data_IF_760964966514
#
_entry.id   IF_760964966514
#
_cell.length_a   1.000
_cell.length_b   1.000
_cell.length_c   1.000
_cell.angle_alpha   90.00
_cell.angle_beta   90.00
_cell.angle_gamma   90.00
#
_symmetry.space_group_name_H-M   'P 1'
#
loop_
_entity.id
_entity.type
_entity.pdbx_description
1 polymer ?
#
# COMPACT_ATOMS: atom_id res chain seq x y z
N UNK A 1 20.53 -7.77 -39.10
CA UNK A 1 19.94 -6.61 -38.60
C UNK A 1 19.22 -5.32 -39.26
N UNK A 2 18.27 -5.66 -40.34
CA UNK A 2 17.47 -4.74 -40.78
C UNK A 2 16.10 -4.32 -39.70
N UNK A 3 16.15 -6.00 -39.30
CA UNK A 3 14.48 -6.61 -38.49
C UNK A 3 14.64 -5.96 -37.13
N UNK A 4 15.60 -5.45 -36.26
CA UNK A 4 15.52 -5.65 -35.14
C UNK A 4 15.18 -3.90 -34.95
N UNK A 5 16.27 -2.91 -35.79
CA UNK A 5 16.09 -1.66 -36.01
C UNK A 5 14.41 -0.98 -36.04
N UNK A 6 13.67 -1.25 -36.82
CA UNK A 6 12.62 -1.31 -37.00
C UNK A 6 11.34 -1.66 -35.70
N UNK A 7 11.66 -3.02 -34.98
CA UNK A 7 10.86 -3.22 -33.70
C UNK A 7 11.38 -1.65 -32.66
N UNK A 8 13.23 -1.83 -32.51
CA UNK A 8 12.91 -0.68 -31.72
C UNK A 8 12.42 0.84 -32.21
N UNK A 9 12.40 1.30 -33.06
CA UNK A 9 11.83 2.67 -33.72
C UNK A 9 10.20 2.62 -32.89
N UNK A 10 9.94 1.58 -33.60
CA UNK A 10 8.29 1.14 -33.23
C UNK A 10 7.77 1.48 -31.35
N UNK A 11 8.91 0.96 -30.65
CA UNK A 11 8.78 0.99 -29.25
C UNK A 11 9.20 2.42 -28.64
N UNK A 12 10.01 2.79 -29.13
CA UNK A 12 10.33 4.38 -28.69
C UNK A 12 9.18 5.02 -29.71
N UNK A 13 8.33 5.02 -30.65
CA UNK A 13 7.70 5.91 -30.71
C UNK A 13 6.30 5.63 -29.56
N UNK A 14 5.86 4.12 -29.53
CA UNK A 14 4.67 3.95 -28.36
C UNK A 14 5.37 5.11 -27.21
N UNK A 15 6.56 4.59 -26.52
CA UNK A 15 6.21 5.69 -25.59
C UNK A 15 6.68 7.24 -25.57
N UNK A 16 6.90 7.69 -26.48
CA UNK A 16 6.83 9.02 -26.78
C UNK A 16 5.56 9.76 -27.35
N UNK A 17 4.84 8.77 -27.63
CA UNK A 17 3.54 9.52 -28.02
C UNK A 17 2.99 9.33 -26.67
N UNK A 18 3.05 8.20 -25.61
CA UNK A 18 2.35 8.02 -24.46
C UNK A 18 2.72 8.82 -23.06
N UNK A 19 3.67 9.52 -23.31
CA UNK A 19 4.58 10.34 -22.58
C UNK A 19 3.99 12.23 -22.85
N UNK A 20 3.55 12.47 -24.08
CA UNK A 20 2.93 13.32 -24.66
C UNK A 20 1.93 14.10 -23.06
N UNK A 21 2.31 15.07 -22.75
CA UNK A 21 1.18 15.93 -22.10
C UNK A 21 0.08 16.88 -23.31
N UNK A 22 -0.98 15.80 -23.57
CA UNK A 22 -1.84 16.81 -23.81
C UNK A 22 -3.66 15.89 -23.08
N UNK A 23 -3.79 17.19 -22.84
CA UNK A 23 -5.56 17.24 -22.61
C UNK A 23 -6.49 15.98 -23.22
N UNK A 24 -5.80 15.35 -24.56
CA UNK A 24 -7.05 14.45 -25.42
C UNK A 24 -5.71 12.87 -24.66
N UNK A 25 -4.90 13.05 -24.39
CA UNK A 25 -4.05 11.58 -24.30
C UNK A 25 -4.50 10.61 -23.08
N UNK A 26 -4.81 9.64 -23.86
CA UNK A 26 -5.35 8.81 -22.78
C UNK A 26 -4.15 7.91 -21.82
N UNK A 27 -4.88 7.56 -20.70
CA UNK A 27 -3.83 7.19 -19.51
C UNK A 27 -3.28 5.93 -19.49
N UNK A 28 -1.78 6.44 -19.77
CA UNK A 28 -0.70 5.24 -19.89
C UNK A 28 -1.28 4.02 -19.65
N UNK A 29 -1.62 3.79 -18.29
CA UNK A 29 -2.29 2.29 -17.49
C UNK A 29 -3.36 1.49 -18.81
N UNK A 30 -4.13 2.52 -19.48
CA UNK A 30 -5.07 1.82 -20.35
C UNK A 30 -4.60 1.31 -21.07
N UNK A 31 -3.18 1.46 -21.67
CA UNK A 31 -2.75 0.78 -22.44
C UNK A 31 -1.79 -0.11 -22.67
N UNK A 32 -2.56 -1.40 -23.00
CA UNK A 32 -1.46 -2.42 -22.65
C UNK A 32 -0.56 -2.70 -23.46
N UNK A 33 -0.32 -1.78 -24.40
CA UNK A 33 0.97 -2.62 -25.70
C UNK A 33 1.79 -1.39 -24.74
N UNK A 34 1.34 -0.33 -24.14
CA UNK A 34 2.68 0.61 -23.63
C UNK A 34 3.45 -0.23 -22.95
N UNK A 35 3.15 -1.33 -21.80
CA UNK A 35 3.81 -2.15 -20.91
C UNK A 35 4.41 -2.76 -21.23
N UNK A 36 4.00 -3.67 -22.73
CA UNK A 36 4.91 -4.55 -23.72
C UNK A 36 5.88 -3.55 -23.98
N UNK A 37 5.88 -2.50 -24.40
CA UNK A 37 6.77 -1.79 -25.00
C UNK A 37 7.92 -1.53 -23.95
N UNK A 38 7.72 -0.98 -22.67
CA UNK A 38 8.56 -0.50 -21.68
C UNK A 38 9.43 -1.90 -21.03
N UNK A 39 8.60 -3.19 -21.18
CA UNK A 39 9.32 -4.71 -21.08
C UNK A 39 10.48 -4.75 -22.66
N UNK A 40 10.04 -4.84 -23.85
CA UNK A 40 11.07 -4.84 -24.83
C UNK A 40 11.96 -3.63 -24.99
N UNK A 41 12.12 -2.70 -24.21
CA UNK A 41 13.19 -1.16 -24.59
C UNK A 41 13.84 -2.17 -23.23
N UNK A 42 13.38 -2.36 -22.46
CA UNK A 42 14.34 -2.79 -20.83
C UNK A 42 15.35 -4.29 -21.47
N UNK A 43 14.34 -5.06 -21.89
CA UNK A 43 15.35 -5.94 -22.97
C UNK A 43 16.25 -6.14 -24.00
N UNK A 44 16.35 -4.78 -24.97
CA UNK A 44 16.71 -4.62 -25.74
C UNK A 44 17.94 -3.77 -25.04
N UNK A 45 18.13 -3.17 -24.48
CA UNK A 45 19.23 -2.14 -23.35
C UNK A 45 19.88 -3.09 -22.81
N UNK A 46 19.44 -4.50 -22.12
CA UNK A 46 19.99 -5.35 -21.52
C UNK A 46 20.84 -6.09 -22.07
N UNK A 47 20.57 -6.47 -23.20
CA UNK A 47 21.13 -7.03 -24.34
C UNK A 47 22.55 -6.89 -25.17
N UNK A 48 21.99 -5.24 -25.86
CA UNK A 48 22.78 -4.06 -26.70
C UNK A 48 24.12 -3.61 -25.70
N UNK A 49 23.52 -3.53 -24.40
CA UNK A 49 24.62 -3.12 -23.41
C UNK A 49 25.53 -1.52 -24.11
N UNK A 50 24.55 -0.65 -24.71
CA UNK A 50 24.64 0.32 -25.42
C UNK A 50 24.62 1.30 -24.49
N UNK A 51 25.48 2.03 -24.11
CA UNK A 51 24.97 3.43 -23.16
C UNK A 51 24.47 4.42 -23.68
N UNK A 52 24.51 5.03 -25.12
CA UNK A 52 23.68 5.62 -25.70
C UNK A 52 22.40 5.46 -26.01
N UNK A 53 22.06 4.19 -26.20
CA UNK A 53 20.56 3.40 -26.28
C UNK A 53 19.90 3.63 -25.19
N UNK A 54 20.39 3.68 -23.73
CA UNK A 54 20.07 3.49 -22.59
C UNK A 54 19.45 5.55 -22.21
N UNK A 55 20.76 5.98 -22.72
CA UNK A 55 20.78 6.98 -22.09
C UNK A 55 19.76 8.17 -23.59
N UNK A 56 19.54 7.37 -24.51
CA UNK A 56 18.52 7.58 -25.36
C UNK A 56 16.87 7.49 -24.54
N UNK A 57 16.71 6.39 -23.98
CA UNK A 57 15.45 5.20 -23.45
C UNK A 57 15.09 6.28 -21.84
N UNK A 58 16.27 6.47 -21.55
CA UNK A 58 16.29 6.72 -20.19
C UNK A 58 15.08 8.14 -19.36
N UNK A 59 14.99 9.21 -20.50
CA UNK A 59 14.31 10.65 -20.35
C UNK A 59 12.91 9.98 -20.38
N UNK A 60 12.81 9.30 -21.66
CA UNK A 60 11.38 9.04 -22.00
C UNK A 60 10.49 8.45 -20.84
N UNK A 61 11.33 7.09 -20.12
CA UNK A 61 10.87 6.59 -19.49
C UNK A 61 10.72 7.22 -18.00
N UNK A 62 11.64 8.50 -17.89
CA UNK A 62 11.56 8.90 -16.58
C UNK A 62 10.06 9.82 -16.74
N UNK A 63 10.00 10.45 -18.13
CA UNK A 63 8.47 11.60 -18.18
C UNK A 63 7.65 11.05 -18.47
N UNK A 64 7.56 9.49 -18.84
CA UNK A 64 6.48 8.58 -19.08
C UNK A 64 6.26 7.83 -17.02
N UNK A 65 7.07 7.86 -16.50
CA UNK A 65 6.94 7.40 -14.96
C UNK A 65 6.07 8.95 -14.32
N UNK A 66 6.56 10.12 -14.29
CA UNK A 66 6.30 11.34 -13.95
C UNK A 66 4.92 11.06 -13.78
N UNK A 67 4.32 11.39 -15.79
CA UNK A 67 2.93 11.34 -16.10
C UNK A 67 1.91 10.21 -15.61
N UNK A 68 2.69 9.01 -15.17
CA UNK A 68 1.85 7.98 -15.03
C UNK A 68 1.55 8.18 -13.16
N UNK A 69 2.27 8.68 -12.78
CA UNK A 69 2.15 9.19 -11.39
C UNK A 69 0.97 9.87 -11.06
N UNK A 70 1.25 11.24 -12.08
CA UNK A 70 0.18 12.41 -11.86
C UNK A 70 -1.45 11.50 -12.13
N UNK A 71 -1.06 10.69 -13.36
CA UNK A 71 -2.79 10.13 -13.44
C UNK A 71 -3.23 9.23 -12.70
N UNK A 72 -2.36 8.82 -11.40
CA UNK A 72 -3.55 7.54 -10.48
C UNK A 72 -4.26 8.15 -9.96
N UNK A 73 -4.57 9.26 -9.70
CA UNK A 73 -5.59 9.64 -8.75
C UNK A 73 -6.87 10.03 -9.61
N UNK A 74 -6.49 10.08 -10.94
CA UNK A 74 -7.87 10.27 -12.15
C UNK A 74 -8.14 9.35 -12.57
N UNK A 75 -7.25 8.07 -12.54
CA UNK A 75 -8.15 7.01 -13.38
C UNK A 75 -8.32 6.03 -12.47
N UNK A 76 -9.25 4.52 -13.88
CA UNK A 76 -9.31 3.43 -13.06
C UNK A 76 -8.68 2.41 -12.91
N UNK A 77 -8.12 2.73 -14.22
CA UNK A 77 -6.39 1.31 -14.67
C UNK A 77 -5.52 1.18 -13.27
N UNK A 78 -5.02 0.08 -13.22
CA UNK A 78 -3.59 -0.09 -12.81
C UNK A 78 -2.65 0.29 -12.81
N UNK A 79 -1.80 1.09 -12.61
CA UNK A 79 -0.05 1.80 -12.35
C UNK A 79 0.22 0.93 -12.47
N UNK A 80 0.15 -0.05 -11.20
CA UNK A 80 1.39 -0.62 -10.26
C UNK A 80 2.18 -1.70 -11.51
N UNK A 81 1.67 -2.57 -12.78
CA UNK A 81 2.79 -3.32 -13.37
C UNK A 81 3.78 -2.43 -14.28
N UNK A 82 3.18 -0.77 -14.50
CA UNK A 82 3.68 -0.15 -15.74
C UNK A 82 5.01 0.60 -14.79
N UNK A 83 4.42 0.94 -13.75
CA UNK A 83 5.56 1.79 -12.84
C UNK A 83 6.53 0.75 -12.26
N UNK A 84 6.55 -0.47 -11.90
CA UNK A 84 7.23 -1.94 -11.53
C UNK A 84 8.54 -1.79 -12.69
N UNK A 85 7.84 -2.02 -13.87
CA UNK A 85 8.66 -2.01 -15.13
C UNK A 85 9.57 -0.79 -15.48
N UNK A 86 8.89 0.11 -15.74
CA UNK A 86 9.73 1.84 -15.59
C UNK A 86 10.97 1.66 -14.19
N UNK A 87 10.83 0.96 -12.76
CA UNK A 87 11.76 1.16 -12.02
C UNK A 87 12.62 -0.08 -12.05
N UNK A 88 11.91 -1.37 -12.63
CA UNK A 88 13.46 -2.17 -13.10
C UNK A 88 14.29 -1.30 -13.72
N UNK A 89 14.02 -0.82 -14.85
CA UNK A 89 14.53 -0.17 -15.65
C UNK A 89 15.31 1.16 -14.76
N UNK A 90 15.32 1.76 -14.61
CA UNK A 90 15.90 2.59 -13.09
C UNK A 90 16.92 1.92 -12.55
N UNK A 91 16.05 1.03 -11.29
CA UNK A 91 17.17 0.43 -10.98
C UNK A 91 18.39 -0.39 -11.59
N UNK A 92 17.97 -0.98 -12.79
CA UNK A 92 19.33 -1.59 -13.36
C UNK A 92 20.62 -0.80 -14.06
N UNK A 93 19.87 0.78 -14.63
CA UNK A 93 20.64 1.32 -15.79
C UNK A 93 20.77 2.76 -14.98
N UNK A 94 20.63 3.07 -13.72
CA UNK A 94 20.79 4.06 -12.46
C UNK A 94 22.49 4.46 -13.15
N UNK A 95 23.20 3.26 -12.89
CA UNK A 95 24.53 4.05 -12.80
C UNK A 95 25.08 4.81 -14.05
N UNK A 96 24.58 3.96 -14.98
CA UNK A 96 24.84 4.49 -16.72
C UNK A 96 24.75 5.88 -16.81
N UNK A 97 23.43 5.93 -16.48
CA UNK A 97 23.13 7.32 -16.42
C UNK A 97 23.09 8.54 -15.46
N UNK A 98 24.13 7.74 -14.49
CA UNK A 98 24.40 8.77 -12.55
C UNK A 98 22.92 9.61 -12.24
N UNK A 99 21.68 8.60 -12.61
CA UNK A 99 20.37 8.62 -11.53
C UNK A 99 20.58 8.39 -10.40
N UNK A 100 19.49 8.99 -10.12
CA UNK A 100 19.32 8.27 -8.61
C UNK A 100 17.61 7.80 -8.72
N UNK A 101 17.38 6.73 -8.53
CA UNK A 101 15.89 6.15 -8.48
C UNK A 101 15.47 6.19 -7.29
N UNK A 102 16.23 6.74 -5.92
CA UNK A 102 15.64 6.65 -4.95
C UNK A 102 14.13 7.47 -4.51
N UNK A 103 14.09 8.49 -5.38
CA UNK A 103 12.69 8.98 -5.55
C UNK A 103 11.63 8.55 -6.08
N UNK A 104 11.93 7.79 -7.08
CA UNK A 104 11.02 7.20 -8.24
C UNK A 104 10.77 5.77 -7.14
N UNK A 105 11.31 5.14 -6.70
CA UNK A 105 10.85 3.97 -5.89
C UNK A 105 10.22 4.33 -4.60
N UNK A 106 10.59 5.36 -4.06
CA UNK A 106 10.02 6.41 -3.23
C UNK A 106 8.22 6.44 -3.64
N UNK A 107 8.36 7.18 -4.47
CA UNK A 107 7.24 7.82 -5.14
C UNK A 107 6.18 6.33 -5.21
N UNK A 108 6.72 5.18 -6.43
CA UNK A 108 5.65 4.23 -6.25
C UNK A 108 5.22 3.88 -4.77
N UNK A 109 5.58 3.44 -3.94
CA UNK A 109 5.26 3.10 -2.70
C UNK A 109 4.38 3.96 -2.47
N UNK A 110 4.23 5.40 -2.22
CA UNK A 110 4.05 6.35 -1.51
C UNK A 110 2.32 6.82 -2.59
N UNK A 111 2.69 6.52 -4.14
CA UNK A 111 1.28 7.43 -5.08
C UNK A 111 0.53 5.90 -5.39
N UNK A 112 1.47 4.94 -5.52
CA UNK A 112 0.92 3.59 -6.60
C UNK A 112 0.61 2.55 -5.48
N UNK A 113 1.46 2.11 -4.67
CA UNK A 113 1.00 0.92 -3.83
C UNK A 113 0.10 0.80 -2.95
N UNK A 114 0.52 1.91 -2.00
CA UNK A 114 -0.79 2.67 -1.02
C UNK A 114 -2.05 2.03 -1.37
N UNK A 115 -2.12 2.17 -2.86
CA UNK A 115 -3.75 2.54 -3.70
C UNK A 115 -4.17 0.81 -4.02
N UNK A 116 -2.73 0.07 -4.47
CA UNK A 116 -2.84 -0.57 -5.23
C UNK A 116 -2.56 -2.16 -4.59
N UNK A 117 -2.31 -1.89 -3.31
CA UNK A 117 -1.74 -3.08 -2.26
C UNK A 117 -2.55 -4.22 -2.51
N UNK A 118 -3.66 -4.08 -2.49
CA UNK A 118 -5.24 -4.80 -2.63
C UNK A 118 -5.47 -5.35 -3.87
N UNK A 119 -4.75 -4.84 -4.91
CA UNK A 119 -4.57 -5.99 -6.11
C UNK A 119 -3.31 -7.30 -5.72
N UNK A 120 -4.13 -8.28 -6.22
CA UNK A 120 -3.00 -9.67 -5.89
C UNK A 120 -1.95 -9.18 -7.03
N UNK A 121 -2.16 -9.22 -8.32
CA UNK A 121 -1.37 -9.04 -9.39
C UNK A 121 -0.37 -7.86 -9.14
N UNK A 122 -0.71 -7.06 -8.25
CA UNK A 122 0.48 -5.72 -8.34
C UNK A 122 1.34 -6.18 -6.80
N UNK A 123 0.61 -6.68 -5.86
CA UNK A 123 0.93 -7.23 -4.74
C UNK A 123 2.44 -8.49 -4.93
N UNK A 124 1.87 -9.32 -5.45
CA UNK A 124 2.83 -10.19 -6.24
C UNK A 124 4.30 -9.74 -6.90
N UNK A 125 3.55 -8.92 -7.93
CA UNK A 125 4.65 -7.87 -9.41
C UNK A 125 5.59 -6.90 -7.87
N UNK A 126 5.22 -6.55 -7.19
CA UNK A 126 6.21 -5.80 -6.51
C UNK A 126 6.88 -7.01 -5.28
N UNK A 127 6.52 -7.71 -4.73
CA UNK A 127 7.18 -8.92 -4.23
C UNK A 127 8.22 -9.54 -5.37
N UNK A 128 7.89 -9.75 -6.11
CA UNK A 128 9.03 -10.13 -7.41
C UNK A 128 10.27 -9.35 -7.46
N UNK A 129 9.39 -8.57 -7.59
CA UNK A 129 10.56 -7.04 -7.80
C UNK A 129 11.47 -6.57 -7.18
N UNK A 130 10.90 -6.85 -5.13
CA UNK A 130 11.96 -6.73 -4.11
C UNK A 130 13.17 -7.94 -3.52
N UNK A 131 12.15 -9.05 -4.34
CA UNK A 131 13.51 -10.57 -4.01
C UNK A 131 13.77 -10.10 -5.09
N UNK A 132 14.06 -10.07 -6.23
CA UNK A 132 14.81 -9.81 -7.45
C UNK A 132 16.12 -8.77 -7.24
N UNK A 133 15.62 -7.48 -7.02
CA UNK A 133 16.34 -6.48 -6.86
C UNK A 133 16.82 -6.19 -4.84
N UNK A 134 16.88 -7.43 -4.46
CA UNK A 134 17.14 -7.41 -2.59
C UNK A 134 17.87 -6.92 -2.49
N UNK A 135 19.45 -7.55 -3.21
CA UNK A 135 20.71 -7.01 -2.48
C UNK A 135 21.07 -5.45 -3.41
N UNK A 136 20.62 -5.50 -4.56
CA UNK A 136 20.49 -3.51 -4.66
C UNK A 136 19.86 -2.60 -3.61
N UNK A 137 18.95 -2.95 -3.18
CA UNK A 137 17.87 -2.00 -2.50
C UNK A 137 18.44 -2.16 -1.38
N UNK A 138 19.23 -3.25 -0.25
CA UNK A 138 19.43 -2.95 0.67
C UNK A 138 20.95 -2.12 0.76
N UNK A 139 21.62 -2.35 -0.27
CA UNK A 139 22.77 -1.57 -0.72
C UNK A 139 22.64 -0.16 -0.91
N UNK A 140 21.97 0.07 -1.54
CA UNK A 140 21.78 1.59 -2.44
C UNK A 140 20.84 2.57 -1.87
N UNK A 141 19.52 1.73 -1.30
CA UNK A 141 18.40 2.42 -0.98
C UNK A 141 18.44 1.78 0.88
N UNK A 142 19.08 1.57 1.44
CA UNK A 142 18.77 1.00 2.57
C UNK A 142 17.73 1.42 3.87
N UNK A 143 17.09 2.63 3.33
CA UNK A 143 16.25 2.95 4.31
C UNK A 143 14.52 3.09 3.71
N UNK A 144 14.93 2.50 2.48
CA UNK A 144 13.56 2.27 1.68
C UNK A 144 12.23 1.24 2.37
N UNK A 145 12.96 0.81 2.13
CA UNK A 145 11.96 -0.97 2.87
C UNK A 145 11.81 -0.46 4.51
N UNK A 146 12.68 -0.58 5.11
CA UNK A 146 12.22 0.19 6.72
C UNK A 146 11.65 1.21 6.89
N UNK A 147 11.27 2.18 5.65
CA UNK A 147 10.39 3.58 6.19
C UNK A 147 9.03 2.61 5.36
N UNK A 148 8.69 2.05 4.86
CA UNK A 148 7.23 1.35 4.12
C UNK A 148 7.00 0.35 4.45
N UNK A 149 7.60 0.06 5.49
CA UNK A 149 7.07 -1.81 6.48
C UNK A 149 5.80 -1.51 6.78
N UNK A 150 4.71 -0.40 7.35
CA UNK A 150 3.37 -0.91 7.56
C UNK A 150 2.69 -0.69 6.24
N UNK A 151 3.13 -0.17 5.17
CA UNK A 151 2.41 -0.69 3.56
C UNK A 151 2.71 -1.93 3.63
N UNK A 152 3.77 -2.74 4.09
CA UNK A 152 4.37 -4.22 3.41
C UNK A 152 3.56 -4.73 4.51
N UNK A 153 3.40 -4.24 5.36
CA UNK A 153 1.97 -5.49 6.21
C UNK A 153 0.66 -5.16 6.08
N UNK A 154 0.33 -4.09 5.27
CA UNK A 154 -1.06 -3.88 4.51
C UNK A 154 -1.22 -5.14 3.64
N UNK A 155 -0.06 -5.23 2.78
CA UNK A 155 0.08 -5.65 1.22
C UNK A 155 0.31 -7.24 1.53
N UNK A 156 0.94 -8.21 2.92
CA UNK A 156 0.72 -9.42 3.10
C UNK A 156 -0.44 -9.81 3.89
N UNK A 157 -0.76 -8.86 4.68
CA UNK A 157 -2.07 -8.95 5.44
C UNK A 157 -3.49 -9.55 4.40
N UNK A 158 -3.31 -8.71 3.56
CA UNK A 158 -4.35 -8.66 2.58
C UNK A 158 -4.51 -10.04 1.47
N UNK A 159 -2.93 -10.24 1.21
CA UNK A 159 -2.64 -10.96 0.20
C UNK A 159 -2.24 -12.42 0.55
N UNK A 160 -2.13 -12.52 2.13
CA UNK A 160 -1.08 -13.28 2.71
C UNK A 160 -1.34 -14.77 2.45
N UNK A 161 -2.08 -15.51 2.01
CA UNK A 161 -2.23 -17.05 1.72
C UNK A 161 -1.60 -17.38 0.96
N UNK A 162 -1.48 -16.54 -0.57
CA UNK A 162 -0.16 -16.92 -1.56
C UNK A 162 1.04 -16.27 -1.78
N UNK A 163 1.16 -15.10 -0.86
CA UNK A 163 2.43 -14.68 -1.07
C UNK A 163 3.55 -14.61 0.43
N UNK A 164 3.03 -14.92 1.67
CA UNK A 164 3.66 -15.18 2.65
C UNK A 164 5.21 -15.87 2.40
N UNK A 165 5.36 -16.78 1.95
CA UNK A 165 6.69 -17.37 1.64
C UNK A 165 7.47 -16.09 1.03
N UNK A 166 6.93 -15.41 -0.05
CA UNK A 166 7.25 -14.58 -0.93
C UNK A 166 7.80 -13.49 0.03
N UNK A 167 7.08 -13.11 0.82
CA UNK A 167 7.18 -11.90 1.79
C UNK A 167 8.31 -12.19 2.67
N UNK A 168 8.49 -13.35 3.43
CA UNK A 168 9.53 -13.95 4.46
C UNK A 168 10.89 -13.80 3.88
N UNK A 169 11.09 -13.99 2.43
CA UNK A 169 12.21 -13.36 1.66
C UNK A 169 12.45 -11.52 2.24
N UNK A 170 11.92 -11.45 1.71
CA UNK A 170 11.70 -9.54 1.57
C UNK A 170 11.81 -8.92 3.25
N UNK A 171 10.98 -10.18 4.29
CA UNK A 171 11.19 -9.57 5.47
C UNK A 171 12.60 -8.81 6.72
N UNK A 172 13.52 -9.48 6.40
CA UNK A 172 14.43 -9.26 6.61
C UNK A 172 14.95 -7.72 6.51
N UNK A 173 14.42 -7.16 5.41
CA UNK A 173 14.75 -6.01 4.35
C UNK A 173 14.27 -4.68 5.42
N UNK A 174 13.05 -5.01 6.14
CA UNK A 174 11.90 -4.42 6.83
C UNK A 174 12.46 -4.27 8.24
N UNK A 175 13.24 -4.50 9.02
CA UNK A 175 14.43 -4.24 10.04
C UNK A 175 15.51 -3.57 9.60
N UNK A 176 15.45 -2.76 10.49
CA UNK A 176 16.39 -1.45 10.23
C UNK A 176 16.82 -0.57 12.03
N UNK A 177 17.43 -0.09 12.66
CA UNK A 177 17.16 0.64 13.68
C UNK A 177 16.18 1.62 14.34
N UNK A 178 15.41 1.92 13.40
CA UNK A 178 14.68 3.07 13.25
C UNK A 178 13.03 2.13 13.16
N UNK A 179 12.86 1.31 12.33
CA UNK A 179 11.93 0.50 12.34
C UNK A 179 11.81 -0.64 13.33
N UNK A 180 13.12 -1.16 13.69
CA UNK A 180 12.59 -2.56 14.62
C UNK A 180 11.78 -2.02 15.67
N UNK A 181 11.82 -1.20 16.91
CA UNK A 181 10.84 -1.23 17.63
C UNK A 181 9.42 -0.98 17.27
N UNK A 182 9.04 0.08 16.22
CA UNK A 182 7.20 -0.04 15.53
C UNK A 182 6.75 -1.00 14.84
N UNK A 183 7.70 -1.45 14.10
CA UNK A 183 7.77 -3.16 13.59
C UNK A 183 6.92 -4.15 14.76
N UNK A 184 7.54 -4.55 15.66
CA UNK A 184 7.20 -5.75 16.35
C UNK A 184 5.76 -5.81 17.03
N UNK A 185 5.24 -4.34 17.20
CA UNK A 185 3.95 -4.31 17.61
C UNK A 185 3.00 -4.10 16.73
N UNK A 186 3.33 -3.81 15.29
CA UNK A 186 2.47 -3.70 13.82
C UNK A 186 2.34 -5.26 13.39
N UNK A 187 3.27 -6.35 14.22
CA UNK A 187 3.47 -7.69 13.59
C UNK A 187 2.34 -8.30 14.15
N UNK A 188 2.43 -7.96 15.98
CA UNK A 188 1.39 -8.64 16.42
C UNK A 188 0.07 -7.88 16.39
N UNK A 189 -0.47 -6.90 15.62
CA UNK A 189 -1.55 -6.69 15.70
C UNK A 189 -1.91 -6.78 13.94
N UNK A 190 -0.95 -7.69 13.70
CA UNK A 190 -1.40 -8.27 11.65
C UNK A 190 -2.77 -8.46 11.59
N UNK A 191 -3.55 -9.19 12.48
CA UNK A 191 -4.89 -9.66 12.04
C UNK A 191 -5.94 -8.66 12.69
N UNK A 192 -5.40 -7.96 13.39
CA UNK A 192 -6.77 -6.99 13.59
C UNK A 192 -6.17 -5.95 12.44
N UNK A 193 -4.70 -5.56 12.44
CA UNK A 193 -5.11 -4.71 10.96
C UNK A 193 -6.19 -5.54 9.35
N UNK A 194 -6.15 -6.91 9.67
CA UNK A 194 -7.00 -7.70 8.71
C UNK A 194 -8.52 -6.65 8.80
N UNK A 195 -8.71 -7.38 10.20
CA UNK A 195 -10.36 -6.67 10.77
C UNK A 195 -10.48 -5.11 10.52
N UNK A 196 -9.51 -4.23 10.39
CA UNK A 196 -9.79 -3.42 10.17
C UNK A 196 -10.55 -2.63 8.58
N UNK A 197 -9.17 -3.16 7.54
CA UNK A 197 -9.36 -3.23 6.53
C UNK A 197 -10.67 -3.85 5.75
N UNK A 198 -11.11 -5.33 6.11
CA UNK A 198 -12.34 -5.64 5.78
C UNK A 198 -13.59 -4.96 6.39
N UNK A 199 -13.58 -3.93 7.61
CA UNK A 199 -14.59 -3.39 8.05
C UNK A 199 -14.72 -2.05 7.07
N UNK A 200 -13.46 -1.25 6.39
CA UNK A 200 -13.58 -0.41 5.30
C UNK A 200 -14.29 -1.22 4.70
N UNK A 201 -13.43 -2.09 3.89
CA UNK A 201 -13.86 -2.84 2.76
C UNK A 201 -15.78 -3.28 2.32
N UNK A 202 -16.27 -3.47 3.58
CA UNK A 202 -17.12 -3.15 4.05
C UNK A 202 -18.59 -2.01 4.01
N UNK A 203 -17.57 -1.14 4.73
CA UNK A 203 -18.29 0.19 4.04
C UNK A 203 -18.30 0.82 2.97
N UNK A 204 -17.13 0.61 2.51
CA UNK A 204 -16.83 1.75 1.44
C UNK A 204 -16.38 1.18 -0.20
N UNK A 205 -16.73 -0.18 0.15
CA UNK A 205 -16.53 -0.93 -0.96
C UNK A 205 -15.08 -1.53 -1.39
N UNK A 206 -14.66 -1.53 -2.83
CA UNK A 206 -13.05 -2.43 -3.26
C UNK A 206 -12.19 -1.37 -2.74
N UNK A 207 -11.36 -2.22 -2.25
CA UNK A 207 -9.71 -1.55 -1.57
C UNK A 207 -8.95 -1.05 -2.88
N UNK A 208 -9.66 -1.80 -3.83
CA UNK A 208 -8.55 -1.89 -5.04
C UNK A 208 -8.77 -0.31 -5.62
N UNK A 209 -7.69 0.53 -5.97
CA UNK A 209 -7.60 2.32 -6.37
C UNK A 209 -8.30 3.22 -5.83
N UNK A 210 -8.78 2.83 -4.52
CA UNK A 210 -9.20 3.55 -3.16
C UNK A 210 -8.35 4.15 -2.55
N UNK A 211 -8.14 5.70 -2.74
CA UNK A 211 -7.15 6.01 -1.61
C UNK A 211 -7.85 6.37 -0.03
N UNK A 212 -7.30 5.37 1.11
CA UNK A 212 -8.21 5.56 2.12
C UNK A 212 -7.63 7.22 2.62
N UNK A 213 -7.14 8.27 2.27
CA UNK A 213 -7.12 9.15 2.38
C UNK A 213 -8.27 9.64 1.36
N UNK A 214 -8.78 9.31 0.52
CA UNK A 214 -10.55 10.52 0.07
C UNK A 214 -11.40 9.68 0.52
N UNK A 215 -11.35 8.65 1.20
CA UNK A 215 -12.76 8.24 2.07
C UNK A 215 -12.96 8.63 3.38
N UNK A 216 -11.95 9.40 3.76
CA UNK A 216 -12.16 10.72 5.10
C UNK A 216 -12.45 12.30 3.95
N UNK A 217 -12.56 12.24 2.46
CA UNK A 217 -13.40 13.42 2.08
C UNK A 217 -15.22 13.31 2.73
N UNK A 218 -15.54 14.28 3.87
CA UNK A 218 -15.82 14.59 4.52
C UNK A 218 -17.37 14.49 3.93
N UNK A 219 -18.67 14.02 5.38
CA UNK A 219 -20.34 14.18 4.78
C UNK A 219 -20.18 15.64 4.72
N UNK A 220 -18.94 16.79 5.26
CA UNK A 220 -19.39 18.52 5.34
C UNK A 220 -19.48 18.86 4.44
N UNK A 221 -18.86 18.70 3.23
CA UNK A 221 -18.88 19.23 1.75
C UNK A 221 -20.04 19.54 1.21
N UNK A 222 -20.56 17.79 1.23
CA UNK A 222 -21.88 18.10 0.39
C UNK A 222 -23.59 18.23 1.42
N UNK A 223 -23.02 18.41 2.87
CA UNK A 223 -24.16 19.24 3.92
C UNK A 223 -24.01 20.29 3.80
N UNK A 224 -22.58 21.24 3.50
CA UNK A 224 -22.53 22.70 2.98
C UNK A 224 -23.39 22.95 2.00
N UNK A 225 -23.18 21.62 0.57
CA UNK A 225 -23.83 22.27 -0.36
C UNK A 225 -25.19 21.93 -0.57
N UNK A 226 -25.31 20.79 0.30
CA UNK A 226 -27.20 20.99 0.42
C UNK A 226 -27.77 21.91 1.51
N UNK A 227 -27.13 22.61 2.20
CA UNK A 227 -27.55 23.58 2.88
C UNK A 227 -27.60 25.13 2.15
N UNK A 228 -26.58 24.78 1.29
CA UNK A 228 -26.12 26.13 0.31
C UNK A 228 -27.51 26.33 -0.88
N UNK A 229 -28.13 24.76 -1.00
CA UNK A 229 -29.07 24.61 -2.37
C UNK A 229 -30.29 24.87 -1.33
N UNK A 230 -30.42 24.50 -0.38
CA UNK A 230 -31.96 24.72 0.54
C UNK A 230 -31.97 26.35 0.67
N UNK A 231 -31.19 27.30 1.56
CA UNK A 231 -31.13 28.67 1.13
C UNK A 231 -31.68 29.35 -0.13
N UNK A 232 -31.25 28.65 -1.44
CA UNK A 232 -31.21 29.11 -2.54
C UNK A 232 -32.26 28.54 -2.88
N UNK A 233 -33.19 27.51 -2.84
CA UNK A 233 -34.62 27.05 -3.54
C UNK A 233 -35.51 27.11 -2.96
N UNK A 234 -35.20 27.58 -1.17
CA UNK A 234 -36.38 28.18 -0.20
C UNK A 234 -37.46 26.62 -0.72
N UNK A 235 -37.00 25.73 -0.53
CA UNK A 235 -38.52 24.40 -0.23
C UNK A 235 -38.25 24.19 1.73
N UNK A 236 -39.27 25.26 1.82
CA UNK A 236 -39.44 24.24 3.82
C UNK A 236 -40.45 23.38 2.87
N UNK A 237 -39.86 21.78 3.73
CA UNK A 237 -40.95 20.83 3.60
C UNK A 237 -41.90 20.76 5.06
N UNK A 238 -42.92 20.96 4.71
CA UNK A 238 -43.97 21.20 5.77
C UNK A 238 -44.42 20.31 6.71
N UNK A 239 -44.56 21.01 7.65
CA UNK A 239 -45.41 20.40 9.03
C UNK A 239 -46.47 19.29 8.18
N UNK A 240 -46.76 18.03 8.31
CA UNK A 240 -47.59 17.07 8.72
C UNK A 240 -47.26 15.96 8.95
N UNK A 241 -47.88 16.27 10.70
CA UNK A 241 -48.01 14.60 11.28
C UNK A 241 -48.15 13.20 10.73
N UNK A 242 -47.25 12.46 10.67
CA UNK A 242 -48.00 10.94 10.96
C UNK A 242 -47.29 10.54 11.63
N UNK A 243 -47.71 9.10 12.52
CA UNK A 243 -47.38 8.49 13.83
C UNK A 243 -46.64 7.14 12.16
N UNK A 244 -45.28 6.91 12.53
CA UNK A 244 -44.64 5.65 12.26
C UNK A 244 -43.24 5.20 12.92
N UNK A 245 -43.67 4.04 13.58
CA UNK A 245 -42.79 2.95 14.24
C UNK A 245 -42.41 2.32 13.05
N UNK A 246 -41.03 3.16 12.69
CA UNK A 246 -39.74 1.94 12.12
C UNK A 246 -38.82 1.64 12.85
N UNK A 247 -38.91 0.60 12.81
CA UNK A 247 -37.92 -0.24 13.43
C UNK A 247 -36.83 -0.33 12.99
N UNK A 248 -35.22 -0.33 13.97
CA UNK A 248 -34.26 -0.77 14.00
C UNK A 248 -33.75 -0.99 13.06
N UNK A 249 -32.76 -0.06 12.13
CA UNK A 249 -32.08 -0.45 11.02
C UNK A 249 -31.35 0.70 10.83
N UNK A 250 -29.87 0.46 10.40
CA UNK A 250 -28.89 1.14 10.31
C UNK A 250 -28.26 2.15 10.97
N UNK A 251 -27.04 2.20 11.75
CA UNK A 251 -25.96 2.75 12.17
C UNK A 251 -24.68 2.47 11.40
N UNK A 252 -24.66 1.58 10.29
CA UNK A 252 -24.20 0.62 9.42
C UNK A 252 -23.96 1.99 8.63
N UNK A 253 -22.99 3.38 8.51
CA UNK A 253 -23.34 3.98 7.83
C UNK A 253 -21.97 4.75 7.30
N UNK A 254 -21.14 4.97 8.63
CA UNK A 254 -19.59 5.71 8.67
C UNK A 254 -18.63 4.58 8.93
N UNK A 255 -17.35 4.20 8.18
CA UNK A 255 -16.54 3.63 8.72
C UNK A 255 -15.19 4.23 10.41
N UNK A 256 -16.16 3.59 11.25
CA UNK A 256 -15.67 4.11 12.08
C UNK A 256 -14.46 4.66 12.60
N UNK A 257 -14.55 5.86 12.83
CA UNK A 257 -13.39 6.57 13.13
C UNK A 257 -12.04 6.26 12.97
N UNK A 258 -11.66 5.49 14.13
CA UNK A 258 -10.94 4.67 14.96
C UNK A 258 -9.82 3.45 13.57
N UNK A 259 -11.02 2.83 12.98
CA UNK A 259 -10.27 1.97 11.83
C UNK A 259 -9.61 2.70 10.86
N UNK A 260 -10.62 3.82 10.04
CA UNK A 260 -9.89 5.05 9.25
C UNK A 260 -8.40 5.63 9.51
N UNK A 261 -8.15 6.03 10.87
CA UNK A 261 -6.98 5.91 11.65
C UNK A 261 -6.21 4.81 11.76
N UNK A 262 -6.46 4.02 11.76
CA UNK A 262 -5.62 2.54 11.41
C UNK A 262 -4.86 2.50 9.95
N UNK A 263 -5.69 2.96 8.80
CA UNK A 263 -5.37 2.84 7.46
C UNK A 263 -4.93 3.75 6.81
N UNK A 264 -4.85 5.20 7.78
CA UNK A 264 -4.14 6.79 7.19
C UNK A 264 -2.49 6.13 7.03
N UNK A 265 -2.30 6.68 5.60
CA UNK A 265 -0.72 6.73 5.84
C UNK A 265 -0.11 6.72 6.30
N UNK A 266 1.16 5.56 6.45
CA UNK A 266 1.85 5.34 7.66
C UNK A 266 2.80 5.61 7.22
N UNK A 267 3.55 6.54 6.00
CA UNK A 267 4.44 6.67 5.63
C UNK A 267 5.26 8.15 6.68
N UNK A 268 4.34 8.28 7.70
CA UNK A 268 4.67 9.90 8.81
C UNK A 268 4.78 9.82 10.02
N UNK A 269 5.08 7.86 10.13
CA UNK A 269 4.89 7.56 11.58
C UNK A 269 3.47 6.85 11.71
N UNK A 270 3.57 5.70 12.54
CA UNK A 270 2.69 5.19 13.15
C UNK A 270 2.15 5.86 14.26
N UNK A 271 0.92 6.71 14.47
CA UNK A 271 0.47 7.43 15.61
C UNK A 271 0.32 7.11 16.83
N UNK A 272 0.70 6.87 17.71
CA UNK A 272 0.59 6.09 19.53
C UNK A 272 -1.00 5.73 19.44
N UNK A 273 -1.20 5.00 18.86
CA UNK A 273 -2.26 3.56 19.28
C UNK A 273 -3.63 3.79 20.27
N UNK A 274 -4.43 4.05 19.60
CA UNK A 274 -5.83 3.99 20.08
C UNK A 274 -6.53 2.37 20.64
N UNK A 275 -5.29 1.70 20.68
CA UNK A 275 -5.38 -0.56 20.68
C UNK A 275 -6.26 0.02 22.00
N UNK A 276 -5.94 1.01 23.20
CA UNK A 276 -6.61 0.67 24.78
C UNK A 276 -7.96 1.43 24.72
N UNK A 277 -8.70 1.54 23.37
CA UNK A 277 -10.13 2.14 23.32
C UNK A 277 -11.33 0.95 23.20
N UNK A 278 -12.21 1.22 24.15
CA UNK A 278 -13.41 0.14 24.74
C UNK A 278 -13.92 -0.09 23.12
N UNK A 279 -14.15 0.87 22.26
CA UNK A 279 -14.79 0.56 20.93
C UNK A 279 -14.04 -0.54 20.07
N UNK A 280 -12.56 -0.31 20.11
CA UNK A 280 -11.71 -1.68 19.44
C UNK A 280 -11.90 -2.70 19.87
N UNK A 281 -11.72 -2.69 21.57
CA UNK A 281 -12.13 -4.21 22.19
C UNK A 281 -13.72 -4.42 22.10
N UNK A 282 -14.23 -3.97 21.81
CA UNK A 282 -16.02 -4.48 21.43
C UNK A 282 -15.95 -4.98 19.97
N UNK A 283 -15.31 -4.45 19.28
CA UNK A 283 -15.23 -4.54 17.57
C UNK A 283 -14.60 -5.81 17.58
N UNK A 284 -13.43 -6.27 18.59
CA UNK A 284 -12.41 -7.53 18.00
C UNK A 284 -13.58 -8.50 18.89
N UNK A 285 -14.26 -8.24 19.76
CA UNK A 285 -15.32 -9.45 20.75
C UNK A 285 -15.98 -9.31 19.97
N UNK A 286 -17.07 -8.79 18.78
CA UNK A 286 -17.67 -9.16 17.58
C UNK A 286 -16.99 -10.01 16.61
N UNK A 287 -15.77 -9.62 15.92
CA UNK A 287 -15.57 -9.79 15.19
C UNK A 287 -15.13 -11.71 15.63
N UNK A 288 -14.66 -11.95 16.98
CA UNK A 288 -14.08 -13.02 17.49
C UNK A 288 -15.63 -13.96 17.21
N UNK A 289 -16.81 -13.23 17.80
CA UNK A 289 -17.99 -14.47 18.10
C UNK A 289 -18.77 -14.54 16.45
N UNK A 290 -17.89 -13.96 15.76
CA UNK A 290 -18.68 -13.84 14.31
C UNK A 290 -17.75 -15.06 13.51
N UNK A 291 -18.26 -16.33 12.22
CA UNK A 291 -17.28 -17.01 11.22
C UNK A 291 -16.28 -16.01 10.72
N UNK A 292 -15.04 -16.38 11.37
CA UNK A 292 -13.87 -16.27 10.75
C UNK A 292 -13.83 -15.95 9.46
N UNK A 293 -13.29 -14.79 8.83
CA UNK A 293 -12.96 -14.67 6.99
C UNK A 293 -11.38 -15.27 6.88
N UNK A 294 -11.13 -16.13 5.85
CA UNK A 294 -9.82 -16.77 5.26
C UNK A 294 -8.91 -15.90 5.47
N UNK A 295 -9.11 -14.65 5.32
CA UNK A 295 -8.35 -13.53 5.34
C UNK A 295 -7.27 -13.84 6.79
N UNK A 296 -8.20 -13.45 7.94
CA UNK A 296 -8.43 -13.47 9.08
C UNK A 296 -7.63 -14.90 9.94
N UNK A 297 -8.22 -15.63 8.93
CA UNK A 297 -7.64 -17.37 9.83
C UNK A 297 -6.00 -17.32 8.81
N UNK A 298 -5.69 -16.95 8.03
CA UNK A 298 -4.25 -16.81 7.37
C UNK A 298 -3.89 -15.62 8.23
N UNK A 299 -3.90 -14.70 8.33
CA UNK A 299 -3.39 -13.52 9.38
C UNK A 299 -3.23 -13.83 10.91
N UNK A 300 -4.04 -14.92 10.92
CA UNK A 300 -3.63 -15.64 12.45
C UNK A 300 -2.47 -16.35 12.79
N UNK A 301 -2.46 -17.44 11.43
CA UNK A 301 -1.83 -18.46 11.28
C UNK A 301 -0.10 -17.62 10.86
N UNK A 302 0.08 -16.86 9.90
CA UNK A 302 1.00 -16.40 9.68
C UNK A 302 1.83 -15.14 10.85
N UNK A 303 1.00 -14.70 11.79
CA UNK A 303 1.43 -13.60 12.90
C UNK A 303 2.72 -14.48 13.77
N UNK A 304 2.31 -15.57 14.33
CA UNK A 304 3.44 -16.16 14.78
C UNK A 304 4.92 -16.30 13.69
N UNK A 305 4.11 -16.56 12.68
CA UNK A 305 5.72 -16.78 12.15
C UNK A 305 6.80 -15.95 11.62
N UNK A 306 6.15 -14.85 11.49
CA UNK A 306 6.43 -13.12 11.14
C UNK A 306 7.15 -12.75 12.51
N UNK A 307 6.89 -12.63 13.62
CA UNK A 307 7.08 -12.88 15.09
C UNK A 307 8.62 -13.53 15.26
N UNK A 308 8.54 -15.38 15.03
CA UNK A 308 9.42 -15.88 15.48
C UNK A 308 10.71 -15.41 14.32
N UNK A 309 10.12 -14.71 13.22
CA UNK A 309 11.34 -14.76 12.24
C UNK A 309 11.67 -12.76 12.69
N UNK A 310 11.44 -12.38 13.24
CA UNK A 310 11.88 -11.09 13.85
C UNK A 310 12.73 -11.25 14.88
N UNK A 311 12.59 -12.48 15.93
CA UNK A 311 12.83 -12.62 16.98
C UNK A 311 14.76 -13.26 16.47
N UNK A 312 13.61 -14.16 15.25
CA UNK A 312 15.49 -14.72 14.98
C UNK A 312 16.67 -13.76 14.34
N UNK A 313 15.76 -12.99 13.58
CA UNK A 313 16.73 -11.67 13.10
C UNK A 313 17.37 -10.80 13.96
N UNK A 314 16.65 -10.07 15.10
CA UNK A 314 16.63 -9.69 16.54
C UNK A 314 18.37 -9.96 17.37
N UNK A 315 18.43 -11.39 17.43
CA UNK A 315 19.20 -12.17 18.47
C UNK A 315 20.38 -12.50 17.64
N UNK A 316 20.52 -12.01 16.67
CA UNK A 316 21.76 -12.12 15.58
C UNK A 316 22.06 -10.25 14.98
N UNK A 317 21.13 -9.69 14.78
CA UNK A 317 21.78 -8.39 13.64
C UNK A 317 21.43 -7.18 14.79
N UNK A 318 20.20 -7.06 15.49
CA UNK A 318 20.28 -6.01 16.46
C UNK A 318 21.16 -5.91 17.88
N UNK A 319 21.28 -4.56 17.94
CA UNK A 319 22.12 -4.00 19.34
C UNK A 319 21.36 -4.27 20.69
N UNK A 320 22.18 -4.74 21.76
CA UNK A 320 21.69 -4.79 23.08
C UNK A 320 20.87 -3.84 23.34
N UNK A 321 20.80 -2.59 23.52
CA UNK A 321 19.81 -1.14 23.33
C UNK A 321 18.13 -1.50 22.83
N UNK A 322 18.82 -2.06 21.94
CA UNK A 322 17.28 -1.75 20.94
C UNK A 322 16.58 -3.01 21.76
N UNK A 323 17.08 -4.40 21.90
CA UNK A 323 16.51 -5.31 22.44
C UNK A 323 16.61 -5.10 23.73
N UNK A 324 16.81 -4.11 24.74
CA UNK A 324 16.44 -3.68 26.35
C UNK A 324 15.17 -2.68 25.66
N UNK A 325 15.20 -1.78 24.96
CA UNK A 325 14.50 -1.05 24.50
C UNK A 325 12.73 -1.64 23.94
N UNK A 326 12.80 -3.07 23.53
CA UNK A 326 11.69 -4.18 22.79
C UNK A 326 11.27 -4.41 24.61
N UNK A 327 12.12 -5.02 25.21
CA UNK A 327 11.51 -5.23 26.86
C UNK A 327 9.94 -4.71 27.45
N UNK A 328 9.93 -3.35 27.39
CA UNK A 328 8.77 -2.72 27.99
C UNK A 328 7.84 -3.26 26.99
N UNK A 329 7.74 -3.00 25.87
CA UNK A 329 7.03 -2.95 24.92
C UNK A 329 5.84 -4.96 25.01
N UNK A 330 7.18 -5.70 25.03
CA UNK A 330 6.74 -6.85 25.66
C UNK A 330 6.07 -7.12 27.09
N UNK A 331 6.14 -6.26 28.04
CA UNK A 331 5.64 -6.23 29.28
C UNK A 331 4.33 -5.68 29.02
N UNK A 332 4.43 -4.47 28.48
CA UNK A 332 3.05 -3.43 28.11
C UNK A 332 1.65 -5.01 27.70
N UNK A 333 2.14 -5.70 26.61
CA UNK A 333 1.35 -5.89 26.04
C UNK A 333 1.04 -7.27 26.80
N UNK A 334 1.75 -8.06 27.53
CA UNK A 334 1.47 -9.17 28.54
C UNK A 334 0.63 -8.79 29.43
N UNK A 335 1.02 -7.42 29.98
CA UNK A 335 -0.20 -7.19 31.09
C UNK A 335 -1.47 -6.36 30.69
N UNK A 336 -1.73 -6.22 29.54
CA UNK A 336 -3.21 -5.96 29.12
C UNK A 336 -3.60 -7.41 29.04
N UNK A 337 -2.83 -8.45 28.38
CA UNK A 337 -3.85 -9.82 27.42
C UNK A 337 -3.83 -10.48 29.58
N UNK A 338 -3.20 -10.51 30.36
CA UNK A 338 -3.43 -10.79 31.90
C UNK A 338 -4.73 -9.85 31.88
N UNK A 339 -4.77 -8.68 32.11
CA UNK A 339 -5.76 -8.03 33.12
C UNK A 339 -6.88 -8.01 31.95
N UNK A 340 -7.20 -8.63 30.57
CA UNK A 340 -8.44 -9.54 30.07
C UNK A 340 -8.49 -10.92 30.16
N UNK A 341 -7.92 -11.26 31.04
CA UNK A 341 -8.19 -12.40 31.32
C UNK A 341 -8.71 -12.32 32.70
N UNK A 342 -8.62 -11.50 33.81
CA UNK A 342 -9.09 -11.30 34.82
C UNK A 342 -10.83 -10.51 34.89
N UNK A 343 -11.35 -10.06 33.54
CA UNK A 343 -12.34 -9.28 33.51
C UNK A 343 -13.45 -10.46 32.53
N UNK A 344 -13.04 -11.50 32.53
CA UNK A 344 -13.40 -12.86 31.86
C UNK A 344 -13.76 -13.66 32.95
N UNK A 345 -13.59 -13.70 34.46
CA UNK A 345 -14.31 -14.28 35.67
C UNK A 345 -15.09 -13.17 35.89
#
# INVERSE_FOLDING_TARGET
MVDRGKDWDFHLRTLSSSARDSNFANDPASDPSLLSSVKALYELCKAEKSEDLIARVYPLLNKLFQRSVASISQSQASHGLLLLAMLQFFVDFSEVVLHDADPSLRTFFRSCLSREFADPVVAEATLEFLNLNKKKLLTSFPTLLPQFFPLMLKLIAWNGEKLEKSFLRVFPALMSPGSFLPLFPSLVDLPILVVAMEKVERSSGSLIGSSIASLQKSTAPEMLLALMDEAYTGSMIGDEGADFESEESNTMGAADPLFLELLKDENDGLAERHWTSPAMAAALQVTMNSPQSDRLKQALKMTPRLVDAYFAIAVHDVNDSLICALIPLLMVRKFHSISRQNLLL
#
